data_IF_461849627137
#
_entry.id   IF_461849627137
#
_cell.length_a   1.000
_cell.length_b   1.000
_cell.length_c   1.000
_cell.angle_alpha   90.00
_cell.angle_beta   90.00
_cell.angle_gamma   90.00
#
_symmetry.space_group_name_H-M   'P 1'
#
loop_
_entity.id
_entity.type
_entity.pdbx_description
1 polymer ?
#
# COMPACT_ATOMS: atom_id res chain seq x y z
N UNK A 1 -23.94 13.26 4.02
CA UNK A 1 -23.70 14.86 3.87
C UNK A 1 -25.50 14.89 3.39
N UNK A 2 -26.06 15.68 4.11
CA UNK A 2 -27.93 16.19 3.83
C UNK A 2 -27.57 17.07 2.60
N UNK A 3 -28.00 16.75 1.76
CA UNK A 3 -28.08 17.72 0.43
C UNK A 3 -29.69 17.92 -0.08
N UNK A 4 -30.09 18.73 -0.31
CA UNK A 4 -31.56 19.39 -0.47
C UNK A 4 -32.59 18.66 0.44
N UNK A 5 -32.18 18.55 2.00
CA UNK A 5 -33.37 17.86 2.89
C UNK A 5 -32.91 15.99 2.69
N UNK A 6 -31.98 15.40 1.55
CA UNK A 6 -32.43 14.24 1.89
C UNK A 6 -31.11 13.61 2.26
N UNK A 7 -30.49 12.75 3.63
CA UNK A 7 -29.55 12.29 3.86
C UNK A 7 -28.65 11.57 2.66
N UNK A 8 -28.28 11.59 1.41
CA UNK A 8 -27.29 11.33 0.46
C UNK A 8 -25.86 10.54 1.53
N UNK A 9 -26.43 9.48 1.53
CA UNK A 9 -25.10 8.23 1.47
C UNK A 9 -24.04 8.96 1.29
N UNK A 10 -22.70 8.26 2.15
CA UNK A 10 -21.54 9.20 1.38
C UNK A 10 -20.68 8.08 0.07
N UNK A 11 -21.43 7.37 -0.17
CA UNK A 11 -20.60 6.79 -1.81
C UNK A 11 -21.58 7.44 -2.83
N UNK A 12 -22.23 8.80 -2.59
CA UNK A 12 -22.51 9.93 -3.64
C UNK A 12 -21.22 10.69 -4.10
N UNK A 13 -20.64 10.67 -2.96
CA UNK A 13 -19.47 11.30 -3.14
C UNK A 13 -18.66 10.75 -3.80
N UNK A 14 -18.12 9.40 -3.86
CA UNK A 14 -17.16 8.90 -4.92
C UNK A 14 -17.91 8.50 -6.17
N UNK A 15 -18.96 8.81 -6.21
CA UNK A 15 -19.59 8.38 -7.68
C UNK A 15 -19.18 10.05 -8.32
N UNK A 16 -19.89 11.19 -7.65
CA UNK A 16 -19.33 12.83 -8.22
C UNK A 16 -17.76 12.62 -8.70
N UNK A 17 -17.40 12.32 -7.47
CA UNK A 17 -15.32 11.89 -7.92
C UNK A 17 -15.22 11.39 -9.50
N UNK A 18 -15.52 10.02 -9.70
CA UNK A 18 -15.25 9.37 -10.29
C UNK A 18 -15.83 9.65 -11.97
N UNK A 19 -17.00 10.44 -11.80
CA UNK A 19 -17.94 10.95 -12.86
C UNK A 19 -16.23 12.31 -13.23
N UNK A 20 -15.92 13.22 -12.30
CA UNK A 20 -14.87 14.25 -12.30
C UNK A 20 -13.73 13.75 -12.93
N UNK A 21 -12.92 12.71 -12.73
CA UNK A 21 -12.32 12.15 -13.17
C UNK A 21 -12.38 11.85 -14.37
N UNK A 22 -13.64 10.70 -14.94
CA UNK A 22 -13.71 10.54 -16.03
C UNK A 22 -13.79 12.15 -17.30
N UNK A 23 -14.36 13.05 -16.76
CA UNK A 23 -14.32 14.39 -17.46
C UNK A 23 -12.89 14.95 -17.62
N UNK A 24 -12.45 14.58 -16.58
CA UNK A 24 -10.79 15.26 -16.89
C UNK A 24 -9.92 14.66 -17.75
N UNK A 25 -10.25 12.95 -17.91
CA UNK A 25 -9.59 12.11 -18.68
C UNK A 25 -10.08 12.46 -19.95
N UNK A 26 -11.42 12.76 -20.06
CA UNK A 26 -11.68 12.62 -21.76
C UNK A 26 -11.21 14.33 -22.38
N UNK A 27 -11.29 15.39 -21.32
CA UNK A 27 -10.51 16.85 -21.94
C UNK A 27 -9.09 17.03 -21.67
N UNK A 28 -8.05 15.28 -21.95
CA UNK A 28 -7.09 15.70 -21.50
C UNK A 28 -6.07 16.81 -21.18
N UNK A 29 -6.50 17.01 -19.97
CA UNK A 29 -5.81 18.21 -19.21
C UNK A 29 -4.59 17.86 -18.16
N UNK A 30 -4.32 16.34 -18.10
CA UNK A 30 -3.51 15.90 -17.64
C UNK A 30 -2.56 14.70 -18.75
N UNK A 31 -1.55 14.58 -18.92
CA UNK A 31 -0.85 13.43 -20.04
C UNK A 31 -0.45 12.21 -18.82
N UNK A 32 -0.45 12.47 -17.64
CA UNK A 32 -0.65 11.10 -16.68
C UNK A 32 -1.51 10.58 -16.08
N UNK A 33 -2.72 11.76 -16.22
CA UNK A 33 -3.77 10.56 -15.72
C UNK A 33 -5.01 10.34 -16.37
N UNK A 34 -5.31 8.70 -16.71
CA UNK A 34 -5.90 8.50 -18.10
C UNK A 34 -6.92 8.49 -17.74
N UNK A 35 -8.07 8.32 -18.44
CA UNK A 35 -9.84 7.76 -18.27
C UNK A 35 -9.78 6.80 -17.31
N UNK A 36 -11.03 7.10 -16.36
CA UNK A 36 -11.07 5.64 -15.37
C UNK A 36 -11.68 4.78 -16.01
N UNK A 37 -12.38 4.63 -17.38
CA UNK A 37 -12.73 3.51 -17.98
C UNK A 37 -11.91 2.92 -18.30
N UNK A 38 -10.63 3.99 -19.18
CA UNK A 38 -9.28 2.86 -19.47
C UNK A 38 -8.85 2.04 -18.13
N UNK A 39 -8.35 2.62 -16.93
CA UNK A 39 -7.94 2.00 -16.24
C UNK A 39 -8.64 0.60 -15.56
N UNK A 40 -10.03 0.99 -15.26
CA UNK A 40 -10.86 -0.01 -15.52
C UNK A 40 -10.88 -1.63 -16.50
N UNK A 41 -11.10 -1.44 -17.84
CA UNK A 41 -10.44 -2.11 -19.08
C UNK A 41 -9.13 -2.26 -18.79
N UNK A 42 -8.14 -1.87 -18.18
CA UNK A 42 -6.84 -2.65 -18.21
C UNK A 42 -7.14 -3.46 -17.07
N UNK A 43 -7.50 -2.83 -16.23
CA UNK A 43 -7.73 -4.29 -14.98
C UNK A 43 -8.14 -5.25 -15.34
N UNK A 44 -8.78 -5.86 -16.16
CA UNK A 44 -10.09 -6.33 -16.87
C UNK A 44 -9.10 -7.47 -17.58
N UNK A 45 -8.02 -6.87 -18.21
CA UNK A 45 -7.64 -7.25 -19.14
C UNK A 45 -5.83 -7.92 -18.39
N UNK A 46 -5.37 -7.25 -17.52
CA UNK A 46 -4.20 -7.21 -16.89
C UNK A 46 -4.36 -8.60 -15.44
N UNK A 47 -5.51 -8.72 -15.08
CA UNK A 47 -6.14 -9.34 -13.73
C UNK A 47 -5.87 -10.72 -13.96
N UNK A 48 -6.06 -11.44 -15.48
CA UNK A 48 -6.57 -12.98 -15.39
C UNK A 48 -5.63 -13.34 -16.32
N UNK A 49 -4.05 -12.21 -16.26
CA UNK A 49 -2.71 -12.72 -17.32
C UNK A 49 -1.83 -13.66 -16.36
N UNK A 50 -1.32 -14.25 -16.72
CA UNK A 50 -0.47 -15.42 -15.59
C UNK A 50 0.76 -14.33 -15.10
N UNK A 51 1.41 -13.68 -15.62
CA UNK A 51 2.16 -12.71 -15.23
C UNK A 51 1.86 -12.04 -14.09
N UNK A 52 0.63 -11.64 -13.55
CA UNK A 52 -0.04 -10.68 -13.28
C UNK A 52 -0.52 -11.97 -11.80
N UNK A 53 -0.77 -13.20 -11.97
CA UNK A 53 -1.51 -13.55 -11.05
C UNK A 53 0.39 -14.40 -10.39
N UNK A 54 0.94 -14.33 -10.88
CA UNK A 54 2.50 -14.78 -10.51
C UNK A 54 2.94 -13.76 -9.62
N UNK A 55 3.19 -12.56 -10.28
CA UNK A 55 3.52 -11.37 -9.29
C UNK A 55 2.87 -11.01 -8.12
N UNK A 56 1.78 -11.00 -7.96
CA UNK A 56 0.79 -11.32 -6.96
C UNK A 56 0.84 -12.05 -6.13
N UNK A 57 1.37 -13.68 -6.38
CA UNK A 57 1.51 -14.24 -5.72
C UNK A 57 3.03 -14.63 -5.08
N UNK A 58 4.03 -14.14 -5.65
CA UNK A 58 5.23 -13.53 -5.22
C UNK A 58 5.18 -12.63 -4.39
N UNK A 59 4.55 -11.14 -4.34
CA UNK A 59 4.37 -10.63 -3.66
C UNK A 59 3.69 -10.75 -2.24
N UNK A 60 2.71 -11.40 -2.70
CA UNK A 60 1.85 -12.20 -1.19
C UNK A 60 2.64 -12.76 -0.46
N UNK A 61 3.52 -14.09 -0.99
CA UNK A 61 4.29 -15.08 -0.09
C UNK A 61 5.40 -14.49 0.63
N UNK A 62 6.01 -13.51 0.18
CA UNK A 62 7.63 -12.54 0.73
C UNK A 62 6.75 -11.66 1.24
N UNK A 63 5.65 -11.05 1.35
CA UNK A 63 5.00 -10.17 2.63
C UNK A 63 4.69 -11.02 3.64
N UNK A 64 3.76 -12.16 3.76
CA UNK A 64 3.52 -13.26 4.08
C UNK A 64 4.85 -14.06 5.10
N UNK A 65 6.08 -13.89 4.42
CA UNK A 65 7.25 -14.73 5.31
C UNK A 65 7.76 -13.39 5.72
N UNK A 66 8.11 -12.25 5.37
CA UNK A 66 8.73 -11.51 6.12
C UNK A 66 7.75 -11.05 7.32
N UNK A 67 6.39 -10.64 6.87
CA UNK A 67 5.40 -10.91 8.12
C UNK A 67 5.72 -11.61 9.37
N UNK A 68 6.09 -12.95 9.02
CA UNK A 68 5.41 -14.09 9.67
C UNK A 68 7.25 -14.27 10.77
N UNK A 69 8.75 -13.49 10.16
CA UNK A 69 9.48 -13.63 10.62
C UNK A 69 9.54 -11.98 11.33
N UNK A 70 8.84 -10.85 10.88
CA UNK A 70 9.09 -9.67 11.86
C UNK A 70 8.07 -10.08 13.08
N UNK A 71 6.87 -10.96 13.23
CA UNK A 71 6.15 -11.10 14.42
C UNK A 71 7.03 -12.05 15.46
N UNK A 72 7.67 -13.27 14.18
CA UNK A 72 8.06 -14.40 15.45
C UNK A 72 9.60 -13.86 15.98
N UNK A 73 10.14 -13.15 15.60
CA UNK A 73 11.49 -12.64 15.94
C UNK A 73 11.25 -11.40 16.33
N UNK A 74 10.96 -10.37 15.47
CA UNK A 74 11.02 -9.15 15.94
C UNK A 74 10.19 -8.47 17.31
N UNK A 75 9.18 -8.95 17.56
CA UNK A 75 8.46 -9.11 18.71
C UNK A 75 8.92 -9.65 19.86
N UNK A 76 9.86 -11.22 19.61
CA UNK A 76 10.59 -11.16 21.17
C UNK A 76 12.21 -10.59 21.30
N UNK A 77 12.39 -10.23 19.95
CA UNK A 77 13.68 -9.38 20.22
C UNK A 77 13.47 -7.73 21.05
N UNK A 78 12.37 -7.41 20.46
CA UNK A 78 12.27 -6.25 20.85
C UNK A 78 11.50 -6.14 22.81
N UNK A 79 10.88 -7.24 22.81
CA UNK A 79 10.55 -8.01 24.62
C UNK A 79 11.89 -7.81 25.13
N UNK A 80 13.06 -8.36 24.30
CA UNK A 80 13.95 -9.19 25.31
C UNK A 80 15.32 -7.54 25.61
N UNK A 81 15.02 -6.61 24.29
CA UNK A 81 15.57 -5.32 24.86
C UNK A 81 14.87 -4.91 25.75
N UNK A 82 13.61 -4.51 25.67
CA UNK A 82 12.92 -3.81 26.96
C UNK A 82 13.24 -4.38 28.32
N UNK A 83 13.58 -6.21 28.29
CA UNK A 83 14.00 -6.19 29.83
C UNK A 83 15.20 -6.21 30.15
N UNK A 84 16.02 -6.44 29.24
CA UNK A 84 17.76 -6.25 29.54
C UNK A 84 18.36 -5.08 28.79
N UNK A 85 18.52 -4.10 29.74
CA UNK A 85 19.49 -2.98 29.41
C UNK A 85 20.67 -2.95 28.97
N UNK A 86 21.47 -3.73 28.72
CA UNK A 86 22.79 -4.07 27.89
C UNK A 86 22.18 -4.54 26.41
N UNK A 87 21.32 -5.15 25.88
CA UNK A 87 20.73 -5.50 25.06
C UNK A 87 20.23 -4.65 24.33
N UNK A 88 19.25 -4.10 24.78
CA UNK A 88 18.39 -2.45 24.74
C UNK A 88 19.74 -1.44 24.33
N UNK A 89 20.51 -1.64 24.89
CA UNK A 89 21.46 -0.37 24.31
C UNK A 89 22.39 -0.70 23.18
N UNK A 90 23.01 -2.24 23.09
CA UNK A 90 23.91 -2.49 21.68
C UNK A 90 22.68 -2.82 20.61
N UNK A 91 21.67 -3.76 20.76
CA UNK A 91 20.25 -3.47 19.60
C UNK A 91 19.63 -2.32 18.99
N UNK A 92 19.75 -1.37 20.32
CA UNK A 92 19.03 -0.35 19.80
C UNK A 92 19.45 0.67 18.41
N UNK A 93 20.86 0.90 18.71
CA UNK A 93 21.87 1.39 17.33
C UNK A 93 21.06 0.58 16.09
N UNK A 94 21.46 -0.29 16.07
CA UNK A 94 21.18 -1.24 14.83
C UNK A 94 19.17 -0.99 14.17
N UNK A 95 18.41 -1.00 15.39
CA UNK A 95 17.05 -1.20 15.10
C UNK A 95 16.86 0.23 14.60
N UNK A 96 17.46 1.31 15.42
CA UNK A 96 17.00 2.77 14.97
C UNK A 96 18.17 3.12 13.31
N UNK A 97 18.99 2.46 13.12
CA UNK A 97 19.44 2.47 11.73
C UNK A 97 18.73 2.02 10.46
N UNK A 98 17.89 0.67 10.91
CA UNK A 98 17.04 -0.50 10.01
C UNK A 98 15.95 0.20 9.84
N UNK A 99 14.95 1.40 10.97
CA UNK A 99 14.30 1.94 10.71
C UNK A 99 14.36 3.49 9.84
N UNK A 100 15.56 3.91 9.72
CA UNK A 100 15.77 5.24 9.47
C UNK A 100 15.93 5.46 7.83
N UNK A 101 16.88 3.66 7.52
CA UNK A 101 17.40 3.53 6.48
C UNK A 101 16.32 4.20 5.21
N UNK A 102 16.64 4.60 4.23
CA UNK A 102 15.96 4.96 2.75
C UNK A 102 15.72 3.24 2.32
N UNK A 103 14.57 3.70 1.78
CA UNK A 103 13.61 2.04 1.29
C UNK A 103 14.71 1.75 -0.15
N UNK A 104 15.16 3.10 -0.51
CA UNK A 104 15.83 2.79 -1.91
C UNK A 104 17.05 2.38 -1.76
N UNK A 105 18.10 2.59 -0.25
CA UNK A 105 19.26 1.87 -0.36
C UNK A 105 19.04 -0.08 -0.05
N UNK A 106 17.91 -0.70 0.28
CA UNK A 106 17.70 -1.85 0.62
C UNK A 106 16.65 -2.73 -0.53
N UNK A 107 16.17 -1.62 -1.50
CA UNK A 107 15.87 -2.55 -2.80
C UNK A 107 17.05 -2.35 -4.37
N UNK A 108 17.75 -3.95 -4.46
CA UNK A 108 18.75 -4.19 -5.73
C UNK A 108 17.73 -3.37 -6.51
#
# INVERSE_FOLDING_TARGET
MILFGKKIPMFFSLLVWFLVWEAVGWARLSSIVPRFSHVLAAGITILPTEKFSAAVLISLRSFAVGMALAVAIGIPLGVFMARVASVGRILGLWVNIFVSAPISALVP
#
